data_IF_427807806959
#
_entry.id   IF_427807806959
#
_cell.length_a   1.000
_cell.length_b   1.000
_cell.length_c   1.000
_cell.angle_alpha   90.00
_cell.angle_beta   90.00
_cell.angle_gamma   90.00
#
_symmetry.space_group_name_H-M   'P 1'
#
loop_
_entity.id
_entity.type
_entity.pdbx_description
1 polymer ?
#
# COMPACT_ATOMS: atom_id res chain seq x y z
N UNK A 1 -7.26 10.65 4.81
CA UNK A 1 -6.95 10.59 3.14
C UNK A 1 -8.01 9.89 2.37
N UNK A 2 -7.52 8.27 2.91
CA UNK A 2 -8.60 7.25 2.43
C UNK A 2 -9.91 7.22 2.66
N UNK A 3 -10.41 8.02 3.54
CA UNK A 3 -11.78 7.93 4.21
C UNK A 3 -12.65 9.02 3.23
N UNK A 4 -11.60 10.50 3.00
CA UNK A 4 -12.26 11.25 2.21
C UNK A 4 -12.51 10.99 0.80
N UNK A 5 -11.40 9.63 0.42
CA UNK A 5 -11.54 9.46 -1.22
C UNK A 5 -12.79 8.40 -1.28
N UNK A 6 -12.95 7.53 -0.52
CA UNK A 6 -14.18 5.87 -0.56
C UNK A 6 -15.82 6.63 -0.15
N UNK A 7 -15.36 7.27 1.05
CA UNK A 7 -16.26 7.77 1.93
C UNK A 7 -17.01 9.15 1.91
N UNK A 8 -16.27 9.82 1.95
CA UNK A 8 -16.82 11.54 1.91
C UNK A 8 -17.16 12.08 0.45
N UNK A 9 -16.09 11.80 -0.24
CA UNK A 9 -16.45 12.00 -2.27
C UNK A 9 -17.49 11.80 -2.73
N UNK A 10 -17.44 10.25 -2.76
CA UNK A 10 -18.76 9.88 -3.63
C UNK A 10 -20.26 10.69 -2.83
N UNK A 11 -19.99 10.73 -1.71
CA UNK A 11 -21.77 11.23 -1.19
C UNK A 11 -21.89 12.42 -1.17
N UNK A 12 -20.53 13.54 -1.47
CA UNK A 12 -20.65 15.26 -2.23
C UNK A 12 -20.83 14.97 -3.62
N UNK A 13 -19.57 14.31 -4.29
CA UNK A 13 -19.62 14.58 -5.49
C UNK A 13 -20.88 13.70 -6.68
N UNK A 14 -21.18 12.77 -5.81
CA UNK A 14 -22.47 11.88 -6.55
C UNK A 14 -22.15 11.23 -7.88
N UNK A 15 -22.42 11.99 -9.22
CA UNK A 15 -22.45 11.80 -10.46
C UNK A 15 -21.07 12.33 -10.95
N UNK A 16 -20.43 13.71 -10.18
CA UNK A 16 -19.05 13.91 -10.70
C UNK A 16 -18.10 13.27 -9.91
N UNK A 17 -18.18 12.07 -9.27
CA UNK A 17 -17.25 11.43 -8.60
C UNK A 17 -16.23 10.63 -9.15
N UNK A 18 -14.75 11.10 -9.19
CA UNK A 18 -14.03 10.40 -10.13
C UNK A 18 -13.60 8.99 -9.99
N UNK A 19 -14.45 8.57 -10.61
CA UNK A 19 -14.40 6.59 -10.31
C UNK A 19 -12.94 5.88 -11.37
N UNK A 20 -12.53 6.59 -12.15
CA UNK A 20 -11.39 6.20 -12.66
C UNK A 20 -10.25 6.32 -11.59
N UNK A 21 -10.38 6.93 -11.00
CA UNK A 21 -9.34 7.55 -9.82
C UNK A 21 -9.22 6.50 -8.62
N UNK A 22 -10.41 5.87 -8.45
CA UNK A 22 -10.38 4.93 -7.57
C UNK A 22 -9.77 3.45 -7.82
N UNK A 23 -10.36 3.29 -9.02
CA UNK A 23 -10.61 2.00 -9.79
C UNK A 23 -8.57 1.91 -10.05
N UNK A 24 -7.96 3.27 -10.81
CA UNK A 24 -6.28 3.19 -10.46
C UNK A 24 -5.99 2.62 -9.62
N UNK A 25 -6.09 3.64 -8.56
CA UNK A 25 -5.91 3.00 -7.31
C UNK A 25 -6.29 1.76 -6.64
N UNK A 26 -7.03 1.17 -6.62
CA UNK A 26 -7.44 -0.20 -6.71
C UNK A 26 -6.62 -1.13 -7.26
N UNK A 27 -6.16 -0.85 -8.75
CA UNK A 27 -5.21 -1.77 -9.28
C UNK A 27 -3.86 -1.53 -9.00
N UNK A 28 -3.48 -0.29 -8.45
CA UNK A 28 -2.16 -0.21 -7.60
C UNK A 28 -2.21 -1.12 -6.32
N UNK A 29 -3.17 -0.80 -5.63
CA UNK A 29 -3.15 -1.97 -4.54
C UNK A 29 -2.87 -3.46 -5.37
N UNK A 30 -3.77 -3.79 -6.21
CA UNK A 30 -3.54 -5.27 -6.57
C UNK A 30 -2.38 -5.84 -7.03
N UNK A 31 -1.72 -4.62 -7.66
CA UNK A 31 0.19 -5.02 -7.98
C UNK A 31 0.82 -5.15 -7.09
N UNK A 32 0.84 -4.03 -6.46
CA UNK A 32 1.78 -4.34 -5.18
C UNK A 32 1.48 -5.01 -4.04
N UNK A 33 0.52 -5.44 -3.63
CA UNK A 33 0.27 -7.06 -2.93
C UNK A 33 0.38 -8.39 -3.31
N UNK A 34 0.49 -8.79 -4.81
CA UNK A 34 0.52 -9.28 -5.54
C UNK A 34 2.37 -9.56 -6.04
N UNK A 35 2.90 -8.09 -5.96
CA UNK A 35 4.74 -8.00 -5.54
C UNK A 35 5.33 -8.32 -4.57
N UNK A 36 4.74 -8.16 -3.20
CA UNK A 36 4.81 -8.66 -1.68
C UNK A 36 4.37 -9.84 -1.68
N UNK A 37 3.46 -10.65 -2.16
CA UNK A 37 3.56 -11.83 -1.93
C UNK A 37 4.15 -12.97 -2.73
N UNK A 38 4.57 -12.63 -4.00
CA UNK A 38 5.30 -13.21 -4.69
C UNK A 38 6.93 -12.94 -4.61
N UNK A 39 7.32 -12.06 -3.56
CA UNK A 39 8.53 -11.93 -2.60
C UNK A 39 8.93 -13.35 -1.26
N UNK A 40 7.69 -12.80 -0.93
CA UNK A 40 7.38 -13.67 0.56
C UNK A 40 7.15 -15.41 -0.11
N UNK A 41 6.47 -15.73 -1.14
CA UNK A 41 6.67 -17.02 -1.46
C UNK A 41 7.55 -17.80 -2.19
N UNK A 42 8.96 -16.37 -2.82
CA UNK A 42 10.07 -16.97 -3.20
C UNK A 42 10.79 -16.90 -2.35
N UNK A 43 10.82 -16.36 -1.16
CA UNK A 43 11.84 -16.23 -0.03
C UNK A 43 11.82 -17.51 1.04
N UNK A 44 10.18 -17.76 0.95
CA UNK A 44 10.03 -18.98 1.89
C UNK A 44 10.69 -20.45 1.21
N UNK A 45 10.61 -20.73 -0.32
CA UNK A 45 11.33 -21.87 -0.65
C UNK A 45 12.31 -21.46 -0.86
N UNK A 46 13.49 -20.19 -0.66
CA UNK A 46 14.60 -20.43 -0.38
C UNK A 46 14.73 -20.92 0.53
N UNK A 47 14.48 -20.49 1.87
CA UNK A 47 14.98 -20.88 3.25
C UNK A 47 14.12 -22.29 3.47
N UNK A 48 13.22 -23.05 2.78
CA UNK A 48 13.24 -24.15 3.06
C UNK A 48 14.11 -24.95 2.13
N UNK A 49 14.22 -24.64 0.83
CA UNK A 49 15.65 -25.85 0.02
C UNK A 49 16.93 -25.61 1.01
N UNK A 50 17.00 -24.19 1.67
CA UNK A 50 18.29 -24.34 2.46
C UNK A 50 18.30 -24.95 3.76
N UNK A 51 16.90 -25.76 4.06
CA UNK A 51 16.85 -26.06 5.48
C UNK A 51 16.65 -25.40 6.62
N UNK A 52 16.61 -23.89 6.09
CA UNK A 52 16.62 -22.98 7.32
C UNK A 52 15.17 -22.13 7.58
N UNK A 53 15.10 -22.62 9.20
CA UNK A 53 13.74 -21.48 9.66
C UNK A 53 14.04 -20.09 9.73
N UNK A 54 12.65 -19.33 9.52
CA UNK A 54 12.43 -18.07 9.34
C UNK A 54 13.02 -17.40 10.75
N UNK A 55 13.84 -17.75 11.71
CA UNK A 55 13.83 -17.36 12.91
C UNK A 55 12.36 -17.32 13.68
N UNK A 56 12.41 -16.81 14.91
CA UNK A 56 11.38 -15.79 15.28
C UNK A 56 11.66 -14.48 15.41
N UNK A 57 10.39 -13.92 14.95
CA UNK A 57 10.41 -12.33 14.45
C UNK A 57 10.86 -11.84 15.59
N UNK A 58 12.03 -10.87 15.59
CA UNK A 58 12.66 -9.52 16.68
C UNK A 58 11.42 -9.20 17.29
N UNK A 59 11.71 -7.91 17.76
CA UNK A 59 11.12 -7.08 18.96
C UNK A 59 9.79 -6.83 18.14
N UNK A 60 8.76 -7.48 18.58
CA UNK A 60 7.74 -6.75 17.77
C UNK A 60 7.36 -5.59 18.70
N UNK A 61 6.72 -4.59 17.53
CA UNK A 61 6.51 -2.94 18.40
C UNK A 61 4.88 -3.10 18.19
N UNK A 62 3.96 -2.59 18.93
CA UNK A 62 2.72 -2.85 18.70
C UNK A 62 1.94 -1.24 17.56
N UNK A 63 1.66 -1.50 16.92
CA UNK A 63 0.81 -0.74 15.69
C UNK A 63 -0.49 -0.45 16.47
N UNK A 64 -0.70 1.29 16.51
CA UNK A 64 -2.45 1.15 16.82
C UNK A 64 -2.97 1.64 14.86
N UNK A 65 -3.80 1.27 14.74
CA UNK A 65 -4.27 2.09 13.68
C UNK A 65 -5.72 2.38 13.49
N UNK A 66 -6.04 3.42 13.01
CA UNK A 66 -8.01 3.63 13.05
C UNK A 66 -8.41 3.04 11.78
N UNK A 67 -8.92 2.21 11.67
CA UNK A 67 -9.49 1.80 9.81
C UNK A 67 -10.84 2.16 9.86
N UNK A 68 -11.31 2.53 9.30
CA UNK A 68 -12.56 3.70 8.82
C UNK A 68 -12.81 2.82 7.10
N UNK A 69 -11.95 2.67 6.31
CA UNK A 69 -12.34 1.63 5.38
C UNK A 69 -11.75 0.37 4.69
N UNK A 70 -12.41 -0.23 3.99
CA UNK A 70 -12.03 -1.42 3.02
C UNK A 70 -10.16 -1.87 2.55
N UNK A 71 -10.13 0.01 1.66
CA UNK A 71 -8.88 0.67 1.66
C UNK A 71 -7.66 0.77 2.49
N UNK A 72 -8.21 1.22 3.87
CA UNK A 72 -7.31 1.52 4.38
C UNK A 72 -6.99 0.12 5.66
N UNK A 73 -7.87 -0.91 5.88
CA UNK A 73 -7.36 -2.30 6.28
C UNK A 73 -6.45 -2.96 5.12
N UNK A 74 -6.77 -2.75 3.71
CA UNK A 74 -5.57 -3.35 2.69
C UNK A 74 -4.46 -2.66 2.76
N UNK A 75 -4.31 -1.30 3.04
CA UNK A 75 -3.08 -0.38 3.03
C UNK A 75 -2.27 -0.86 4.37
N UNK A 76 -2.64 -1.25 5.44
CA UNK A 76 -2.05 -1.75 6.93
C UNK A 76 -1.58 -3.49 6.77
N UNK A 77 -2.66 -4.18 5.84
CA UNK A 77 -2.02 -5.16 5.46
C UNK A 77 -0.99 -5.41 4.62
N UNK A 78 -0.95 -4.71 3.49
CA UNK A 78 0.01 -4.31 2.70
C UNK A 78 1.53 -3.77 3.21
N UNK A 79 1.59 -3.38 4.14
CA UNK A 79 2.61 -3.06 5.14
C UNK A 79 3.36 -3.82 5.45
N UNK A 80 2.30 -4.84 6.82
CA UNK A 80 2.78 -6.03 7.32
C UNK A 80 3.75 -6.89 6.44
N UNK A 81 2.65 -7.24 5.75
CA UNK A 81 3.26 -7.77 4.63
C UNK A 81 5.04 -7.65 3.80
N UNK A 82 4.79 -6.41 3.79
CA UNK A 82 6.00 -5.95 2.97
C UNK A 82 7.26 -6.02 4.13
N UNK A 83 6.83 -5.45 5.38
CA UNK A 83 7.67 -6.06 6.58
C UNK A 83 8.08 -7.51 6.68
N UNK A 84 7.28 -8.35 6.52
CA UNK A 84 7.23 -9.95 6.91
C UNK A 84 8.35 -10.00 5.60
N UNK A 85 8.00 -10.02 4.42
CA UNK A 85 8.81 -10.47 3.24
C UNK A 85 10.25 -9.52 3.66
N UNK A 86 10.34 -8.25 3.84
CA UNK A 86 12.01 -7.79 4.30
C UNK A 86 12.58 -8.79 5.52
N UNK A 87 11.83 -9.10 6.57
CA UNK A 87 12.55 -10.05 7.96
C UNK A 87 12.88 -11.57 7.27
N UNK A 88 12.28 -11.80 6.00
CA UNK A 88 12.18 -13.01 5.82
C UNK A 88 13.70 -13.11 4.84
N UNK A 89 13.69 -11.93 3.83
CA UNK A 89 15.08 -11.69 3.24
C UNK A 89 16.28 -11.44 4.24
N UNK A 90 16.03 -10.66 5.34
CA UNK A 90 16.97 -10.08 6.46
C UNK A 90 17.64 -11.65 7.02
N UNK A 91 16.61 -13.06 7.02
CA UNK A 91 16.61 -14.18 7.02
C UNK A 91 17.71 -14.84 6.34
N UNK A 92 17.42 -14.94 5.17
CA UNK A 92 18.10 -15.43 3.93
C UNK A 92 19.71 -14.69 4.11
N UNK A 93 19.53 -13.60 3.82
CA UNK A 93 20.61 -12.58 3.76
C UNK A 93 21.72 -13.02 4.99
N UNK A 94 21.13 -13.00 6.10
CA UNK A 94 22.20 -13.65 7.62
C UNK A 94 22.98 -14.26 7.78
N UNK A 95 21.86 -15.92 6.80
CA UNK A 95 22.61 -17.22 6.91
C UNK A 95 23.61 -17.19 5.60
N UNK A 96 23.87 -16.43 4.80
CA UNK A 96 24.54 -15.83 3.45
C UNK A 96 24.05 -16.50 2.43
N UNK A 97 22.65 -17.03 2.09
CA UNK A 97 21.72 -17.25 0.76
C UNK A 97 21.59 -16.18 0.15
N UNK A 98 21.76 -14.75 0.50
CA UNK A 98 21.69 -13.51 -0.40
C UNK A 98 22.95 -12.80 -0.22
N UNK A 99 23.28 -12.20 -1.44
CA UNK A 99 24.24 -11.48 -1.59
C UNK A 99 23.79 -9.92 -1.04
N UNK A 100 24.88 -9.09 -0.44
CA UNK A 100 24.12 -8.23 -0.11
C UNK A 100 23.87 -6.94 -1.22
N UNK A 101 24.02 -6.64 -2.26
CA UNK A 101 23.23 -5.91 -3.23
C UNK A 101 21.93 -6.74 -3.77
N UNK A 102 22.35 -8.27 -3.63
CA UNK A 102 20.66 -8.70 -3.38
C UNK A 102 19.64 -8.52 -2.99
N UNK A 103 19.86 -8.48 -1.60
CA UNK A 103 19.31 -8.05 -0.52
C UNK A 103 18.97 -6.53 -0.81
N UNK A 104 19.73 -5.85 -0.69
CA UNK A 104 19.73 -4.21 -1.18
C UNK A 104 18.36 -3.88 -2.10
N UNK A 105 18.62 -4.55 -3.21
CA UNK A 105 17.96 -4.56 -4.14
C UNK A 105 16.03 -5.17 -3.58
N UNK A 106 16.10 -5.78 -2.88
CA UNK A 106 14.86 -6.34 -2.85
C UNK A 106 14.24 -6.07 -1.69
N UNK A 107 14.99 -5.92 -0.58
CA UNK A 107 14.40 -5.06 0.65
C UNK A 107 14.14 -3.74 0.09
N UNK A 108 14.58 -3.16 -0.77
CA UNK A 108 14.31 -1.71 -1.34
C UNK A 108 13.30 -1.91 -2.06
N UNK A 109 12.76 -2.31 -3.02
CA UNK A 109 11.66 -2.88 -3.82
C UNK A 109 10.13 -3.52 -2.74
N UNK A 110 10.24 -3.85 -1.82
CA UNK A 110 9.49 -4.09 -0.96
C UNK A 110 9.10 -2.55 -0.10
N UNK A 111 9.82 -2.09 0.29
CA UNK A 111 9.36 -0.55 1.18
C UNK A 111 8.71 0.31 -0.03
N UNK A 112 9.46 0.19 -1.18
CA UNK A 112 8.41 0.91 -2.47
C UNK A 112 7.23 0.38 -2.34
N UNK A 113 6.69 -0.71 -2.08
CA UNK A 113 5.64 -0.92 -2.54
C UNK A 113 4.18 -0.40 -1.84
N UNK A 114 4.38 -0.30 -0.42
CA UNK A 114 3.05 0.61 0.46
C UNK A 114 3.56 1.85 -0.02
N UNK A 115 4.66 2.47 -0.27
CA UNK A 115 4.74 3.86 -0.94
C UNK A 115 4.36 4.43 -1.99
N UNK A 116 4.45 3.29 -2.83
CA UNK A 116 3.47 3.52 -4.19
C UNK A 116 2.40 3.62 -4.33
N UNK A 117 1.71 3.19 -3.58
CA UNK A 117 0.54 2.95 -3.29
C UNK A 117 0.20 4.52 -2.46
N UNK A 118 0.61 4.79 -1.42
CA UNK A 118 0.78 6.38 -0.76
C UNK A 118 0.44 7.10 -1.88
N UNK A 119 1.19 7.18 -2.75
CA UNK A 119 1.71 7.97 -4.07
C UNK A 119 0.09 7.93 -5.01
N UNK A 120 -0.49 7.06 -4.81
CA UNK A 120 -1.73 6.77 -5.56
C UNK A 120 -2.86 7.13 -4.84
N UNK A 121 -2.76 7.42 -3.48
CA UNK A 121 -3.80 7.69 -2.18
C UNK A 121 -3.98 9.36 -2.32
N UNK A 122 -2.52 9.93 -2.20
CA UNK A 122 -2.23 11.06 -2.50
C UNK A 122 -2.95 12.28 -3.67
N UNK A 123 -2.76 10.89 -4.98
CA UNK A 123 -3.13 11.78 -5.63
C UNK A 123 -4.84 11.46 -6.57
N UNK A 124 -5.44 10.68 -5.98
CA UNK A 124 -6.90 10.03 -5.45
C UNK A 124 -7.29 11.57 -4.83
N UNK A 125 -7.10 11.48 -3.49
CA UNK A 125 -7.23 12.58 -2.87
C UNK A 125 -7.03 14.23 -3.19
N UNK A 126 -6.02 14.69 -3.66
CA UNK A 126 -5.86 15.94 -4.89
C UNK A 126 -6.96 15.85 -5.68
N UNK A 127 -7.49 15.11 -6.41
CA UNK A 127 -8.14 15.05 -7.29
C UNK A 127 -10.56 15.50 -6.88
N UNK A 128 -10.38 14.29 -5.60
CA UNK A 128 -11.37 14.70 -5.28
C UNK A 128 -11.78 16.10 -4.80
N UNK A 129 -10.40 16.03 -4.19
CA UNK A 129 -10.65 17.78 -3.29
C UNK A 129 -10.93 19.02 -4.47
N UNK A 130 -10.12 19.02 -5.62
CA UNK A 130 -10.17 19.73 -7.00
C UNK A 130 -11.98 19.70 -7.34
N UNK A 131 -12.43 18.53 -7.06
CA UNK A 131 -13.94 18.17 -7.66
C UNK A 131 -14.41 18.91 -7.01
N UNK A 132 -14.15 18.71 -5.85
CA UNK A 132 -15.29 19.47 -4.39
C UNK A 132 -15.15 21.24 -4.52
N UNK A 133 -14.40 21.44 -4.34
CA UNK A 133 -13.73 23.16 -4.17
C UNK A 133 -14.52 23.63 -5.93
N UNK A 134 -14.22 23.05 -7.02
CA UNK A 134 -15.17 23.52 -8.21
C UNK A 134 -16.51 23.55 -8.23
N UNK A 135 -17.44 22.48 -7.54
CA UNK A 135 -18.34 22.61 -7.13
C UNK A 135 -19.24 23.38 -6.17
N UNK A 136 -18.16 23.57 -5.35
CA UNK A 136 -18.93 24.95 -4.24
C UNK A 136 -18.63 26.39 -5.31
N UNK A 137 -17.42 26.53 -5.94
CA UNK A 137 -17.59 27.90 -6.78
C UNK A 137 -19.12 28.26 -7.41
N UNK A 138 -19.25 27.03 -8.26
CA UNK A 138 -20.18 27.25 -9.20
C UNK A 138 -20.94 27.50 -8.27
N UNK A 139 -21.73 26.81 -7.40
CA UNK A 139 -22.83 26.92 -6.64
C UNK A 139 -22.47 28.37 -5.50
N UNK A 140 -21.47 29.18 -5.50
CA UNK A 140 -21.73 30.41 -4.97
C UNK A 140 -21.35 31.35 -6.02
N UNK A 141 -21.50 30.75 -7.14
CA UNK A 141 -21.75 31.67 -8.53
C UNK A 141 -23.15 32.29 -9.18
N UNK A 142 -23.83 31.52 -8.44
CA UNK A 142 -25.36 31.80 -8.93
C UNK A 142 -25.66 30.96 -9.55
N UNK A 143 -26.78 30.85 -10.11
CA UNK A 143 -27.74 30.72 -11.58
C UNK A 143 -27.63 31.98 -12.19
N UNK A 144 -26.71 32.18 -13.10
CA UNK A 144 -27.02 33.36 -14.61
C UNK A 144 -28.37 33.37 -15.24
#
# INVERSE_FOLDING_TARGET
RLYAVCVFAPNVLRDAYPLEELESLRDCFAQQAHKVEKMIDWTRAQLDAAGLNSGEPGRVEPLSADIRTPLASAYVDLFLRADLAIQLLDALWLQGELTDAGHAERTGAMRRAPLSVLGGIQRAYARCRERIEALYRQRDAGPQ
#
